data_IF_681384327612
#
_entry.id   IF_681384327612
#
_cell.length_a   1.000
_cell.length_b   1.000
_cell.length_c   1.000
_cell.angle_alpha   90.00
_cell.angle_beta   90.00
_cell.angle_gamma   90.00
#
_symmetry.space_group_name_H-M   'P 1'
#
loop_
_entity.id
_entity.type
_entity.pdbx_description
1 polymer ?
#
# COMPACT_ATOMS: atom_id res chain seq x y z
N UNK A 1 -15.34 -8.02 10.29
CA UNK A 1 -15.62 -9.33 10.99
C UNK A 1 -17.32 -9.36 11.12
N UNK A 2 -18.24 -7.93 11.35
CA UNK A 2 -19.53 -8.38 10.77
C UNK A 2 -20.43 -8.04 10.06
N UNK A 3 -19.60 -8.36 8.70
CA UNK A 3 -19.90 -8.01 7.33
C UNK A 3 -20.57 -7.28 7.19
N UNK A 4 -20.27 -5.75 7.70
CA UNK A 4 -20.82 -4.80 7.65
C UNK A 4 -20.45 -4.06 6.41
N UNK A 5 -19.57 -4.40 5.88
CA UNK A 5 -18.68 -3.50 4.51
C UNK A 5 -19.12 -5.53 3.14
N UNK A 6 -19.67 -4.62 1.86
CA UNK A 6 -19.39 -5.90 0.93
C UNK A 6 -18.24 -5.58 0.24
N UNK A 7 -17.26 -6.62 0.30
CA UNK A 7 -16.13 -6.34 -0.18
C UNK A 7 -15.48 -7.29 -1.72
N UNK A 8 -15.19 -6.86 -2.69
CA UNK A 8 -14.71 -7.40 -3.81
C UNK A 8 -12.91 -7.52 -3.92
N UNK A 9 -12.87 -8.43 -3.20
CA UNK A 9 -10.92 -8.16 -3.32
C UNK A 9 -10.43 -8.20 -4.94
N UNK A 10 -11.11 -9.01 -5.88
CA UNK A 10 -11.05 -8.79 -7.65
C UNK A 10 -10.66 -7.65 -7.98
N UNK A 11 -10.76 -6.40 -7.54
CA UNK A 11 -11.05 -5.54 -7.88
C UNK A 11 -9.57 -4.31 -7.91
N UNK A 12 -8.45 -5.70 -7.14
CA UNK A 12 -7.36 -4.95 -6.80
C UNK A 12 -6.60 -5.92 -7.39
N UNK A 13 -6.73 -6.92 -8.30
CA UNK A 13 -6.28 -8.01 -8.67
C UNK A 13 -4.85 -7.81 -9.83
N UNK A 14 -4.93 -6.99 -10.40
CA UNK A 14 -3.87 -6.12 -10.55
C UNK A 14 -2.45 -5.24 -9.88
N UNK A 15 -2.64 -5.87 -8.79
CA UNK A 15 -1.84 -5.09 -7.71
C UNK A 15 -1.19 -6.47 -7.03
N UNK A 16 -0.08 -6.44 -6.74
CA UNK A 16 0.72 -7.64 -5.84
C UNK A 16 1.11 -6.70 -4.69
N UNK A 17 0.50 -6.64 -3.52
CA UNK A 17 0.80 -5.77 -2.41
C UNK A 17 1.90 -6.33 -1.48
N UNK A 18 2.82 -5.58 -0.97
CA UNK A 18 3.53 -5.72 0.47
C UNK A 18 2.86 -4.52 1.41
N UNK A 19 3.36 -4.98 2.84
CA UNK A 19 2.92 -3.84 3.36
C UNK A 19 4.37 -2.84 4.01
N UNK A 20 3.68 -1.77 4.47
CA UNK A 20 5.02 -1.01 5.27
C UNK A 20 3.95 -0.79 7.16
N UNK A 21 4.70 -1.48 7.76
CA UNK A 21 4.57 -1.72 9.39
C UNK A 21 4.85 -0.22 9.60
N UNK A 22 3.92 1.24 9.76
CA UNK A 22 4.35 2.40 10.37
C UNK A 22 4.71 2.44 11.48
N UNK A 23 5.63 2.80 11.82
CA UNK A 23 6.68 2.93 12.80
C UNK A 23 5.45 3.56 14.38
N UNK A 24 4.21 4.29 13.92
CA UNK A 24 3.56 4.75 15.11
C UNK A 24 2.38 3.54 15.53
N UNK A 25 1.91 2.97 14.26
CA UNK A 25 0.96 1.96 14.04
C UNK A 25 1.76 0.54 14.95
N UNK A 26 2.97 0.02 14.43
CA UNK A 26 3.40 -0.86 14.68
C UNK A 26 3.89 -1.86 16.39
N UNK A 27 4.94 -0.44 16.47
CA UNK A 27 5.65 -0.15 17.56
C UNK A 27 4.75 0.64 18.50
N UNK A 28 4.33 1.74 18.57
CA UNK A 28 3.46 2.71 19.20
C UNK A 28 2.34 2.29 19.99
N UNK A 29 1.43 1.50 18.87
CA UNK A 29 0.04 1.28 19.35
C UNK A 29 -0.17 -0.43 19.25
N UNK A 30 0.81 -1.20 18.93
CA UNK A 30 0.89 -2.64 18.70
C UNK A 30 0.11 -3.31 17.91
N UNK A 31 -0.38 -2.58 16.69
CA UNK A 31 -0.96 -2.80 16.07
C UNK A 31 -0.90 -3.65 14.70
N UNK A 32 -0.46 -5.09 14.82
CA UNK A 32 0.84 -5.85 13.76
C UNK A 32 -0.18 -6.32 12.86
N UNK A 33 -1.47 -7.06 13.41
CA UNK A 33 -1.82 -8.00 12.67
C UNK A 33 -3.17 -7.94 11.97
N UNK A 34 -3.86 -6.13 12.92
CA UNK A 34 -5.35 -6.05 12.31
C UNK A 34 -4.93 -5.13 10.82
N UNK A 35 -4.05 -4.67 10.52
CA UNK A 35 -4.06 -4.47 8.76
C UNK A 35 -3.51 -4.82 7.84
N UNK A 36 -2.72 -6.65 8.50
CA UNK A 36 -2.66 -7.62 7.44
C UNK A 36 -4.52 -8.39 7.62
N UNK A 37 -4.54 -8.31 8.27
CA UNK A 37 -6.24 -8.97 8.61
C UNK A 37 -7.21 -8.06 7.14
N UNK A 38 -7.19 -6.72 7.40
CA UNK A 38 -7.91 -5.67 6.44
C UNK A 38 -7.20 -5.87 5.18
N UNK A 39 -5.92 -5.89 4.73
CA UNK A 39 -5.56 -6.58 3.59
C UNK A 39 -5.72 -8.12 2.82
N UNK A 40 -6.01 -8.96 3.83
CA UNK A 40 -6.03 -10.23 3.51
C UNK A 40 -7.65 -10.44 3.11
N UNK A 41 -8.36 -9.40 2.91
CA UNK A 41 -9.77 -9.11 2.51
C UNK A 41 -9.97 -7.99 1.80
N UNK A 42 -8.85 -7.75 0.94
CA UNK A 42 -9.08 -6.42 0.11
C UNK A 42 -8.49 -6.55 -0.80
N UNK A 43 -7.17 -7.31 -0.72
CA UNK A 43 -6.71 -8.19 -1.99
C UNK A 43 -6.10 -9.51 -1.65
N UNK A 44 -6.05 -10.03 -2.71
CA UNK A 44 -5.67 -11.49 -3.38
C UNK A 44 -3.96 -12.28 -3.38
N UNK A 45 -3.47 -10.49 -3.89
CA UNK A 45 -2.08 -11.33 -4.11
C UNK A 45 -1.45 -10.07 -2.84
N UNK A 46 -1.09 -11.12 -1.84
CA UNK A 46 -0.43 -10.30 -0.62
C UNK A 46 0.81 -10.75 -0.25
N UNK A 47 2.37 -10.06 -0.08
CA UNK A 47 3.42 -10.81 0.00
C UNK A 47 3.69 -10.02 0.88
N UNK A 48 4.34 -10.80 1.93
CA UNK A 48 4.99 -10.09 3.04
C UNK A 48 6.61 -9.84 2.79
N UNK A 49 7.08 -9.14 3.11
CA UNK A 49 8.50 -8.35 3.39
C UNK A 49 9.36 -9.94 4.27
N UNK A 50 10.85 -9.85 4.04
CA UNK A 50 11.31 -10.65 4.95
C UNK A 50 11.08 -10.42 6.31
N UNK A 51 10.94 -11.21 7.34
CA UNK A 51 10.59 -11.31 8.67
C UNK A 51 11.55 -10.67 9.71
N UNK A 52 12.72 -10.29 9.35
CA UNK A 52 13.73 -9.32 10.38
C UNK A 52 13.00 -7.66 9.94
N UNK A 53 11.97 -7.67 8.89
CA UNK A 53 11.94 -6.53 8.14
C UNK A 53 10.92 -5.74 8.47
N UNK A 54 9.58 -6.69 9.23
CA UNK A 54 8.21 -6.40 9.70
C UNK A 54 8.10 -6.27 11.05
N UNK A 55 6.90 -5.91 11.16
CA UNK A 55 6.47 -5.78 12.48
C UNK A 55 6.76 -4.63 13.59
N UNK A 56 6.86 -5.41 14.61
CA UNK A 56 8.26 -4.91 15.17
C UNK A 56 9.80 -4.13 14.99
N UNK A 57 9.86 -5.34 13.96
CA UNK A 57 11.29 -5.12 13.43
C UNK A 57 11.04 -3.67 12.09
N UNK A 58 10.20 -3.38 12.04
CA UNK A 58 10.15 -2.50 10.95
C UNK A 58 10.89 -1.57 10.14
N UNK A 59 11.60 -0.79 9.35
CA UNK A 59 12.40 -0.08 8.91
C UNK A 59 11.68 1.53 8.59
N UNK A 60 12.50 2.18 8.75
CA UNK A 60 12.19 3.70 9.30
C UNK A 60 11.78 3.83 7.31
N UNK A 61 10.53 4.41 7.14
CA UNK A 61 10.18 4.89 5.92
C UNK A 61 11.03 7.00 5.35
N UNK A 62 12.22 6.93 6.52
CA UNK A 62 12.91 7.74 6.34
C UNK A 62 12.44 9.53 6.29
N UNK A 63 11.02 9.41 7.35
CA UNK A 63 11.01 10.80 7.36
C UNK A 63 10.45 10.97 8.99
N UNK A 64 11.32 9.77 9.91
CA UNK A 64 11.19 10.00 11.77
C UNK A 64 11.12 11.32 11.99
N UNK A 65 10.70 11.54 13.07
CA UNK A 65 11.36 12.81 13.98
C UNK A 65 11.43 14.26 13.17
N UNK A 66 10.42 14.75 12.60
CA UNK A 66 10.40 15.90 11.59
C UNK A 66 11.56 15.77 10.32
N UNK A 67 12.63 14.72 9.89
CA UNK A 67 13.08 14.94 8.52
C UNK A 67 12.19 14.94 7.43
N UNK A 68 10.91 14.97 8.18
CA UNK A 68 10.20 15.15 6.50
C UNK A 68 9.78 16.17 6.22
N UNK A 69 10.11 17.31 7.32
CA UNK A 69 9.92 18.59 7.17
C UNK A 69 11.56 19.04 7.13
N UNK A 70 12.42 18.84 7.13
CA UNK A 70 13.79 19.17 6.54
C UNK A 70 13.72 18.92 5.06
N UNK A 71 14.70 20.22 4.61
CA UNK A 71 15.39 19.60 3.08
C UNK A 71 16.39 19.32 2.61
N UNK A 72 16.72 18.12 3.68
CA UNK A 72 17.58 17.31 3.93
C UNK A 72 17.18 15.99 2.85
N UNK A 73 16.96 15.50 1.57
CA UNK A 73 16.39 14.58 1.31
C UNK A 73 17.96 13.87 0.94
N UNK A 74 18.90 13.91 1.13
CA UNK A 74 19.79 12.93 1.08
C UNK A 74 19.78 12.39 2.28
N UNK A 75 19.20 12.57 3.57
CA UNK A 75 19.37 11.95 4.77
C UNK A 75 18.33 10.92 4.85
N UNK A 76 16.98 11.41 4.31
CA UNK A 76 15.76 10.73 3.71
C UNK A 76 16.17 9.65 3.27
N UNK A 77 16.59 10.22 2.07
CA UNK A 77 17.07 8.81 0.86
C UNK A 77 17.66 7.64 1.13
N UNK A 78 18.87 8.26 1.99
CA UNK A 78 19.66 7.15 3.06
C UNK A 78 19.05 6.28 4.26
N UNK A 79 18.04 7.15 5.12
CA UNK A 79 17.85 6.99 6.22
C UNK A 79 16.44 5.58 6.09
N UNK A 80 15.71 5.98 4.58
CA UNK A 80 14.70 5.15 4.09
C UNK A 80 15.64 3.58 3.27
N UNK A 81 16.37 3.46 3.01
CA UNK A 81 17.43 2.78 2.49
C UNK A 81 16.92 1.59 2.86
N UNK A 82 17.04 1.08 3.74
CA UNK A 82 16.87 -0.18 4.52
C UNK A 82 15.59 -0.78 4.05
N UNK A 83 14.29 -0.06 4.30
CA UNK A 83 13.26 -0.24 3.72
C UNK A 83 13.16 -0.38 2.16
N UNK A 84 13.37 0.60 1.54
CA UNK A 84 13.46 0.29 0.15
C UNK A 84 13.91 -0.75 -0.42
N UNK A 85 15.25 -1.19 0.13
CA UNK A 85 16.12 -2.51 -0.13
C UNK A 85 14.96 -4.37 0.05
N UNK A 86 14.07 -4.08 1.20
CA UNK A 86 13.86 -5.08 1.60
C UNK A 86 12.47 -4.82 0.48
N UNK A 87 11.89 -3.75 -0.01
CA UNK A 87 10.54 -3.57 -0.94
C UNK A 87 11.40 -3.94 -2.18
N UNK A 88 12.64 -3.79 -2.63
CA UNK A 88 12.77 -4.63 -3.91
C UNK A 88 13.37 -6.04 -3.80
N UNK A 89 14.02 -6.58 -2.61
CA UNK A 89 14.08 -7.56 -3.06
C UNK A 89 12.10 -8.63 -2.92
N UNK A 90 11.45 -8.19 -2.55
CA UNK A 90 9.88 -8.61 -2.80
C UNK A 90 9.40 -8.33 -3.79
N UNK A 91 9.68 -7.17 -4.95
CA UNK A 91 9.36 -6.68 -5.79
C UNK A 91 10.51 -7.77 -6.93
N UNK A 92 11.86 -7.79 -6.47
CA UNK A 92 12.47 -8.78 -7.85
C UNK A 92 11.85 -10.20 -7.66
N UNK A 93 11.60 -10.78 -6.38
CA UNK A 93 11.60 -12.37 -6.39
C UNK A 93 9.83 -12.82 -6.31
N UNK A 94 9.42 -11.83 -6.03
CA UNK A 94 7.88 -12.03 -5.74
C UNK A 94 6.61 -11.46 -7.09
N UNK A 95 7.44 -10.44 -7.88
CA UNK A 95 6.63 -9.32 -8.62
C UNK A 95 5.93 -8.11 -7.89
N UNK A 96 5.86 -8.02 -6.72
CA UNK A 96 5.35 -6.99 -5.96
C UNK A 96 5.69 -5.92 -6.72
N UNK A 97 4.55 -5.02 -7.10
CA UNK A 97 4.33 -4.06 -8.23
C UNK A 97 3.77 -2.57 -7.04
N UNK A 98 3.06 -2.78 -6.14
CA UNK A 98 2.78 -1.66 -4.62
C UNK A 98 2.81 -2.29 -3.48
N UNK A 99 3.42 -1.05 -2.80
CA UNK A 99 3.69 -0.82 -1.50
C UNK A 99 2.77 -0.34 -0.65
N UNK A 100 1.88 -0.79 0.33
CA UNK A 100 0.82 -0.13 0.95
C UNK A 100 1.05 -0.01 2.66
N UNK A 101 0.58 1.39 2.64
CA UNK A 101 0.78 1.92 4.08
C UNK A 101 -0.30 2.75 4.77
N UNK A 102 -0.48 2.88 5.88
CA UNK A 102 -1.72 3.74 6.65
C UNK A 102 -1.51 5.46 7.15
N UNK A 103 -0.19 5.17 7.55
CA UNK A 103 0.10 6.80 7.64
C UNK A 103 0.59 7.67 6.59
N UNK A 104 0.04 8.89 6.44
CA UNK A 104 0.09 9.94 5.52
C UNK A 104 1.32 10.63 4.91
N UNK A 105 2.20 10.33 6.32
CA UNK A 105 3.68 10.66 5.88
C UNK A 105 4.60 9.69 5.46
N UNK A 106 4.26 8.52 5.69
CA UNK A 106 4.59 7.09 5.10
C UNK A 106 4.24 7.71 4.05
N UNK A 107 3.23 7.85 3.51
CA UNK A 107 2.83 7.97 1.96
C UNK A 107 3.22 8.81 1.22
N UNK A 108 3.82 10.14 1.92
CA UNK A 108 4.36 10.69 0.87
C UNK A 108 6.13 10.90 0.68
N UNK A 109 6.34 9.97 1.99
CA UNK A 109 7.89 10.04 1.83
C UNK A 109 8.03 8.63 1.44
N UNK A 110 7.35 7.57 1.37
CA UNK A 110 7.68 6.11 0.42
C UNK A 110 7.64 6.55 -0.95
N UNK A 111 6.60 7.58 -1.57
CA UNK A 111 6.94 7.56 -2.84
C UNK A 111 8.00 8.29 -3.16
N UNK A 112 8.80 9.11 -3.16
CA UNK A 112 9.76 10.05 -3.27
C UNK A 112 11.03 8.84 -3.26
N UNK A 113 10.62 8.22 -1.99
CA UNK A 113 11.78 6.69 -1.91
C UNK A 113 11.85 5.51 -2.58
N UNK A 114 10.70 5.21 -3.02
CA UNK A 114 9.87 4.27 -4.12
C UNK A 114 10.52 5.05 -5.69
N UNK A 115 10.57 5.83 -6.22
CA UNK A 115 10.94 6.44 -7.42
C UNK A 115 12.27 6.59 -7.89
N UNK A 116 12.67 6.54 -6.29
CA UNK A 116 14.54 6.92 -6.22
C UNK A 116 14.61 5.18 -6.48
N UNK A 117 14.82 4.61 -5.64
CA UNK A 117 15.37 3.07 -4.95
C UNK A 117 14.91 2.01 -6.13
N UNK A 118 13.12 2.21 -6.36
CA UNK A 118 12.62 1.25 -6.62
C UNK A 118 11.63 1.25 -7.04
N UNK A 119 11.70 2.34 -8.79
CA UNK A 119 10.67 2.65 -9.16
C UNK A 119 9.60 2.41 -9.83
N UNK A 120 9.63 0.48 -9.83
CA UNK A 120 8.91 -0.50 -10.37
C UNK A 120 7.59 -0.36 -9.28
N UNK A 121 7.70 0.29 -8.03
CA UNK A 121 7.08 -0.26 -7.18
C UNK A 121 6.22 0.78 -6.45
N UNK A 122 4.60 1.21 -7.10
CA UNK A 122 4.05 2.19 -6.69
C UNK A 122 3.65 2.24 -5.19
N UNK A 123 2.96 3.39 -4.51
CA UNK A 123 2.99 3.21 -3.28
C UNK A 123 0.96 4.03 -3.18
N UNK A 124 0.94 3.04 -2.06
CA UNK A 124 -1.00 3.71 -1.64
C UNK A 124 -1.28 3.46 -0.25
N UNK A 125 -2.38 4.14 -0.40
CA UNK A 125 -3.04 3.61 1.15
C UNK A 125 -3.77 2.86 1.54
N UNK A 126 -4.16 1.97 2.49
CA UNK A 126 -4.83 0.90 2.88
C UNK A 126 -6.07 1.43 2.61
N UNK A 127 -6.39 2.26 2.85
CA UNK A 127 -7.96 2.92 2.99
C UNK A 127 -7.92 2.99 1.16
N UNK A 128 -7.44 3.01 0.67
CA UNK A 128 -7.32 3.26 -1.29
C UNK A 128 -7.72 1.77 -1.37
N UNK A 129 -7.33 1.29 -1.00
CA UNK A 129 -7.13 -0.59 -1.70
C UNK A 129 -8.66 -1.22 -0.90
N UNK A 130 -8.89 -0.26 0.13
CA UNK A 130 -10.34 -0.36 0.95
C UNK A 130 -11.09 -0.20 -0.02
N UNK A 131 -10.71 0.90 -0.62
CA UNK A 131 -12.29 1.75 -1.11
C UNK A 131 -12.48 1.19 -2.72
N UNK A 132 -11.39 0.96 -2.80
CA UNK A 132 -11.25 0.35 -4.50
C UNK A 132 -12.36 -1.13 -4.35
N UNK A 133 -11.64 -2.27 -2.88
CA UNK A 133 -12.65 -3.49 -3.02
C UNK A 133 -14.35 -3.19 -2.29
N UNK A 134 -14.32 -1.83 -2.18
CA UNK A 134 -15.72 -2.00 -1.72
C UNK A 134 -16.88 -1.83 -2.81
N UNK A 135 -17.87 -2.45 -2.11
CA UNK A 135 -19.00 -2.72 -3.10
C UNK A 135 -20.01 -1.94 -2.75
N UNK A 136 -20.67 -0.87 -3.17
CA UNK A 136 -21.70 0.17 -2.50
C UNK A 136 -22.70 -0.09 -2.83
N UNK A 137 -23.70 -0.14 -1.75
CA UNK A 137 -25.39 -0.57 -1.87
C UNK A 137 -26.15 0.78 -3.17
N UNK A 138 -26.19 0.84 -4.38
CA UNK A 138 -27.00 1.32 -5.76
C UNK A 138 -26.35 1.70 -6.18
N UNK A 139 -24.89 1.93 -6.41
CA UNK A 139 -23.94 2.36 -7.05
C UNK A 139 -23.73 1.41 -8.58
N UNK A 140 -23.86 2.29 -9.49
CA UNK A 140 -23.07 1.66 -10.85
C UNK A 140 -21.67 0.90 -10.44
N UNK A 141 -21.36 -0.59 -11.30
CA UNK A 141 -20.71 -0.88 -11.58
C UNK A 141 -19.21 0.48 -11.60
N UNK A 142 -18.26 0.05 -10.94
CA UNK A 142 -17.22 0.92 -10.93
C UNK A 142 -16.54 0.42 -11.93
N UNK A 143 -16.12 1.80 -12.90
CA UNK A 143 -14.81 0.75 -14.12
C UNK A 143 -13.46 1.38 -14.02
N UNK A 144 -13.64 2.59 -13.09
CA UNK A 144 -12.36 3.23 -12.93
C UNK A 144 -11.98 2.37 -11.49
N UNK A 145 -10.82 2.63 -10.78
CA UNK A 145 -10.23 2.56 -9.33
C UNK A 145 -10.12 4.29 -9.44
N UNK A 146 -9.83 4.59 -7.70
CA UNK A 146 -9.80 5.70 -6.77
C UNK A 146 -8.84 6.86 -7.90
N UNK A 147 -7.73 6.58 -8.69
CA UNK A 147 -7.17 7.01 -9.44
C UNK A 147 -7.22 7.37 -10.52
N UNK A 148 -8.72 6.57 -11.11
CA UNK A 148 -9.10 6.70 -12.57
C UNK A 148 -8.91 5.91 -13.77
N UNK A 149 -8.01 4.96 -13.17
CA UNK A 149 -7.55 3.94 -13.78
C UNK A 149 -8.36 2.55 -14.45
N UNK A 150 -8.63 2.52 -15.40
CA UNK A 150 -9.66 1.50 -15.51
C UNK A 150 -9.33 0.21 -15.10
N UNK A 151 -10.33 -0.44 -14.34
CA UNK A 151 -10.53 -1.54 -13.51
C UNK A 151 -10.47 -2.67 -13.91
N UNK A 152 -9.83 -3.93 -14.65
CA UNK A 152 -9.21 -5.17 -15.22
C UNK A 152 -10.45 -5.86 -15.41
N UNK A 153 -11.20 -6.36 -16.30
CA UNK A 153 -12.16 -7.06 -16.87
C UNK A 153 -13.80 -6.56 -16.78
N UNK A 154 -13.40 -5.03 -16.23
CA UNK A 154 -14.57 -3.94 -16.57
C UNK A 154 -15.07 -3.36 -17.43
N UNK A 155 -15.72 -3.49 -18.24
CA UNK A 155 -16.01 -3.03 -19.88
C UNK A 155 -17.01 -1.60 -19.19
N UNK A 156 -16.32 -0.66 -19.67
CA UNK A 156 -17.28 0.22 -19.78
C UNK A 156 -18.49 0.29 -20.54
N UNK A 157 -20.10 -0.23 -20.09
CA UNK A 157 -21.21 0.20 -20.87
C UNK A 157 -21.28 1.43 -21.41
N UNK A 158 -20.81 1.76 -22.52
CA UNK A 158 -21.03 2.49 -23.35
C UNK A 158 -22.84 3.19 -23.05
N UNK A 159 -23.19 3.97 -22.61
CA UNK A 159 -24.48 4.76 -22.39
C UNK A 159 -24.61 5.48 -24.24
N UNK A 160 -24.75 4.22 -24.90
CA UNK A 160 -26.15 4.40 -26.19
C UNK A 160 -26.69 5.96 -25.32
N UNK A 161 -26.53 6.84 -26.04
CA UNK A 161 -27.11 8.34 -25.78
C UNK A 161 -28.49 8.21 -26.69
#
# INVERSE_FOLDING_TARGET
KNNKLKLDPKRNDHLTVTWHDSCNVARGMGMLEEPRYVLKNVVNNFVEMPEDTIREKTFCCGSGTGLNASEDMDLRMKGGFPRANAVKFVAEHHGVNMLANVCAIDRATLKALMEFWVPSVGVCGLHELVANAMIMTGEKERTTDLRGEALPGIEAKEEKA
#
